data_IF_265521270773
#
_entry.id   IF_265521270773
#
_cell.length_a   1.000
_cell.length_b   1.000
_cell.length_c   1.000
_cell.angle_alpha   90.00
_cell.angle_beta   90.00
_cell.angle_gamma   90.00
#
_symmetry.space_group_name_H-M   'P 1'
#
loop_
_entity.id
_entity.type
_entity.pdbx_description
1 polymer ?
#
# COMPACT_ATOMS: atom_id res chain seq x y z
N UNK A 1 -47.18 -36.82 -42.00
CA UNK A 1 -47.65 -35.35 -43.07
C UNK A 1 -48.49 -34.65 -42.11
N UNK A 2 -48.09 -33.72 -42.28
CA UNK A 2 -48.59 -32.10 -41.59
C UNK A 2 -49.81 -32.17 -40.55
N UNK A 3 -49.54 -31.33 -39.63
CA UNK A 3 -50.50 -30.09 -39.03
C UNK A 3 -50.96 -30.35 -37.47
N UNK A 4 -51.11 -29.41 -36.65
CA UNK A 4 -51.08 -27.63 -37.01
C UNK A 4 -50.42 -27.28 -35.15
N UNK A 5 -50.11 -25.90 -35.56
CA UNK A 5 -49.91 -25.32 -33.79
C UNK A 5 -50.75 -25.08 -33.33
N UNK A 6 -50.68 -25.17 -31.88
CA UNK A 6 -51.68 -24.28 -30.82
C UNK A 6 -51.26 -23.70 -29.97
N UNK A 7 -51.01 -22.19 -29.99
CA UNK A 7 -50.45 -21.43 -28.87
C UNK A 7 -51.03 -21.34 -27.76
N UNK A 8 -50.70 -21.18 -26.55
CA UNK A 8 -51.11 -20.66 -25.49
C UNK A 8 -50.20 -19.81 -24.65
N UNK A 9 -50.01 -18.66 -24.67
CA UNK A 9 -49.36 -17.60 -23.23
C UNK A 9 -49.04 -18.21 -22.07
N UNK A 10 -47.84 -18.48 -21.05
CA UNK A 10 -46.96 -16.56 -20.48
C UNK A 10 -47.85 -16.28 -19.27
N UNK A 11 -46.78 -16.77 -18.19
CA UNK A 11 -46.59 -15.98 -16.91
C UNK A 11 -45.21 -16.41 -16.60
N UNK A 12 -44.35 -14.84 -16.90
CA UNK A 12 -43.32 -15.39 -16.23
C UNK A 12 -42.88 -14.17 -15.43
N UNK A 13 -42.92 -14.31 -14.06
CA UNK A 13 -42.71 -13.92 -12.56
C UNK A 13 -41.15 -12.49 -13.14
N UNK A 14 -41.56 -11.37 -12.84
CA UNK A 14 -40.01 -10.83 -12.94
C UNK A 14 -39.49 -10.98 -11.31
N UNK A 15 -38.04 -11.33 -11.07
CA UNK A 15 -37.24 -11.23 -9.69
C UNK A 15 -36.62 -9.60 -10.30
N UNK A 16 -36.93 -9.28 -9.59
CA UNK A 16 -36.16 -7.86 -9.07
C UNK A 16 -35.17 -7.76 -8.45
N UNK A 17 -33.85 -8.25 -8.73
CA UNK A 17 -32.55 -8.65 -8.33
C UNK A 17 -31.91 -6.67 -8.40
N UNK A 18 -31.93 -6.33 -6.96
CA UNK A 18 -31.35 -5.12 -6.96
C UNK A 18 -29.65 -5.07 -6.77
N UNK A 19 -28.93 -4.93 -8.23
CA UNK A 19 -27.60 -4.80 -8.05
C UNK A 19 -26.90 -3.51 -7.80
N UNK A 20 -26.50 -3.67 -6.25
CA UNK A 20 -25.14 -2.33 -5.81
C UNK A 20 -24.53 -2.26 -6.48
N UNK A 21 -24.38 -0.94 -7.30
CA UNK A 21 -23.58 -0.68 -8.37
C UNK A 21 -22.53 0.00 -7.26
N UNK A 22 -21.38 -0.95 -7.37
CA UNK A 22 -20.08 0.06 -6.94
C UNK A 22 -20.20 0.84 -8.14
N UNK A 23 -19.11 2.66 -7.96
CA UNK A 23 -18.28 3.25 -8.54
C UNK A 23 -17.27 2.41 -9.51
N UNK A 24 -17.55 2.09 -10.74
CA UNK A 24 -16.16 1.71 -11.36
C UNK A 24 -15.34 2.90 -12.09
N UNK A 25 -14.16 2.73 -11.81
CA UNK A 25 -13.54 3.54 -12.60
C UNK A 25 -13.32 3.23 -13.77
N UNK A 26 -13.53 4.77 -14.92
CA UNK A 26 -14.00 4.86 -16.31
C UNK A 26 -13.38 3.79 -16.87
N UNK A 27 -13.74 3.52 -17.59
CA UNK A 27 -13.03 2.35 -19.09
C UNK A 27 -11.67 3.31 -19.99
N UNK A 28 -11.38 4.76 -19.03
CA UNK A 28 -10.72 5.55 -19.71
C UNK A 28 -9.19 5.17 -18.53
N UNK A 29 -9.18 5.20 -17.29
CA UNK A 29 -8.76 4.84 -16.40
C UNK A 29 -7.80 3.39 -16.71
N UNK A 30 -8.98 2.16 -17.11
CA UNK A 30 -8.46 0.96 -17.38
C UNK A 30 -7.36 0.90 -18.65
N UNK A 31 -7.89 1.46 -19.91
CA UNK A 31 -6.96 1.57 -21.01
C UNK A 31 -5.45 2.09 -20.92
N UNK A 32 -5.39 3.11 -19.54
CA UNK A 32 -4.55 4.15 -19.77
C UNK A 32 -3.32 2.82 -18.63
N UNK A 33 -4.29 2.10 -17.65
CA UNK A 33 -3.00 1.67 -16.90
C UNK A 33 -2.54 0.58 -17.81
N UNK A 34 -3.72 -0.52 -18.17
CA UNK A 34 -3.44 -1.43 -19.25
C UNK A 34 -2.02 -1.05 -20.15
N UNK A 35 -2.00 -0.12 -20.65
CA UNK A 35 -1.17 0.32 -21.77
C UNK A 35 0.06 0.79 -20.90
N UNK A 36 0.30 1.16 -19.86
CA UNK A 36 1.23 1.65 -19.42
C UNK A 36 2.12 0.26 -18.81
N UNK A 37 1.39 -1.10 -18.22
CA UNK A 37 1.98 -2.29 -17.60
C UNK A 37 3.01 -2.76 -18.46
N UNK A 38 3.07 -2.78 -19.45
CA UNK A 38 4.38 -3.52 -20.29
C UNK A 38 5.65 -2.43 -19.77
N UNK A 39 5.43 -1.04 -19.69
CA UNK A 39 6.65 -0.38 -19.28
C UNK A 39 6.92 -0.52 -17.90
N UNK A 40 6.26 -0.50 -16.76
CA UNK A 40 6.23 -0.82 -15.28
C UNK A 40 7.22 -2.16 -14.90
N UNK A 41 6.39 -3.28 -15.82
CA UNK A 41 6.64 -4.65 -15.92
C UNK A 41 8.65 -4.29 -16.36
N UNK A 42 8.92 -3.38 -17.08
CA UNK A 42 10.15 -2.90 -17.67
C UNK A 42 11.16 -1.84 -16.82
N UNK A 43 10.55 -1.27 -15.82
CA UNK A 43 11.13 -0.55 -14.68
C UNK A 43 11.76 1.26 -15.40
N UNK A 44 10.83 1.26 -16.53
CA UNK A 44 10.59 2.36 -17.31
C UNK A 44 9.69 3.38 -16.72
N UNK A 45 8.90 3.04 -15.77
CA UNK A 45 7.91 4.39 -15.26
C UNK A 45 8.32 4.03 -13.78
N UNK A 46 8.87 4.98 -13.25
CA UNK A 46 8.89 4.96 -11.66
C UNK A 46 8.29 6.05 -10.86
N UNK A 47 7.33 5.71 -10.05
CA UNK A 47 6.74 7.02 -9.45
C UNK A 47 7.28 7.47 -8.70
N UNK A 48 7.80 8.89 -8.71
CA UNK A 48 8.98 9.49 -7.93
C UNK A 48 8.69 9.40 -6.27
N UNK A 49 10.09 9.13 -5.92
CA UNK A 49 10.20 9.59 -4.37
C UNK A 49 9.48 11.22 -3.78
N UNK A 50 8.26 10.53 -2.90
CA UNK A 50 7.78 12.31 -2.42
C UNK A 50 8.60 13.18 -1.67
N UNK A 51 8.74 14.52 -1.98
CA UNK A 51 9.63 15.41 -1.27
C UNK A 51 9.84 15.18 0.08
N UNK A 52 8.82 14.95 1.01
CA UNK A 52 9.21 14.96 2.29
C UNK A 52 9.65 13.76 2.65
N UNK A 53 9.61 12.86 1.84
CA UNK A 53 10.66 11.59 2.45
C UNK A 53 12.14 11.59 1.61
N UNK A 54 12.37 12.37 0.52
CA UNK A 54 13.72 13.08 0.14
C UNK A 54 14.44 14.01 1.32
N UNK A 55 13.51 14.30 1.73
CA UNK A 55 14.05 15.92 2.54
C UNK A 55 14.17 14.74 4.13
N UNK A 56 13.61 14.16 4.95
CA UNK A 56 13.42 13.10 5.64
C UNK A 56 14.64 11.89 5.46
N UNK A 57 15.45 11.48 4.57
CA UNK A 57 16.15 11.15 3.95
C UNK A 57 18.01 11.62 4.65
N UNK A 58 17.82 12.97 4.07
CA UNK A 58 18.57 14.13 4.36
C UNK A 58 19.49 14.30 5.80
N UNK A 59 18.27 14.37 6.56
CA UNK A 59 18.20 14.46 7.85
C UNK A 59 17.33 14.04 8.64
N UNK A 60 16.92 12.42 9.00
CA UNK A 60 15.94 11.97 9.82
C UNK A 60 15.98 12.51 11.41
N UNK A 61 16.85 13.11 11.79
CA UNK A 61 16.99 13.81 13.08
C UNK A 61 17.63 15.14 13.43
N UNK A 62 16.92 15.96 12.20
CA UNK A 62 16.66 17.17 12.66
C UNK A 62 16.22 18.11 13.50
N UNK A 63 16.48 19.15 13.80
CA UNK A 63 15.55 19.67 14.94
C UNK A 63 14.28 19.96 13.83
N UNK A 64 12.82 20.01 15.16
CA UNK A 64 11.64 20.76 13.78
C UNK A 64 11.77 21.93 13.61
N UNK A 65 11.39 22.72 12.96
CA UNK A 65 11.14 24.14 11.81
C UNK A 65 10.94 24.57 13.14
N UNK A 66 9.65 24.40 13.43
CA UNK A 66 9.32 24.92 15.03
C UNK A 66 8.88 24.16 16.16
N UNK A 67 9.31 24.62 17.21
CA UNK A 67 9.22 24.41 18.57
C UNK A 67 7.58 24.58 19.21
N UNK A 68 6.56 24.50 17.84
CA UNK A 68 5.14 24.86 18.51
C UNK A 68 4.36 23.21 18.24
N UNK A 69 3.24 23.03 18.84
CA UNK A 69 2.95 21.60 18.89
C UNK A 69 2.13 21.61 17.43
N UNK A 70 1.43 22.54 17.09
CA UNK A 70 1.55 22.89 15.80
C UNK A 70 2.06 22.86 14.53
N UNK A 71 3.14 22.83 14.90
CA UNK A 71 4.14 22.98 13.52
C UNK A 71 4.85 21.40 13.25
N UNK A 72 4.84 20.90 14.54
CA UNK A 72 4.90 19.33 14.69
C UNK A 72 4.05 18.73 14.25
N UNK A 73 2.65 19.10 14.60
CA UNK A 73 1.23 18.18 14.08
C UNK A 73 1.67 18.16 12.68
N UNK A 74 1.91 19.31 11.74
CA UNK A 74 1.97 19.45 10.50
C UNK A 74 2.79 18.64 9.60
N UNK A 75 4.49 18.57 10.45
CA UNK A 75 5.38 17.95 9.84
C UNK A 75 5.09 16.24 9.87
N UNK A 76 4.53 15.90 10.99
CA UNK A 76 4.14 14.60 11.41
C UNK A 76 3.15 14.03 10.17
N UNK A 77 1.85 15.16 10.13
CA UNK A 77 0.99 14.42 9.28
C UNK A 77 1.54 15.08 7.82
N UNK A 78 2.09 15.82 7.40
CA UNK A 78 2.75 15.78 5.78
C UNK A 78 3.61 14.20 5.69
N UNK A 79 4.02 13.65 6.91
CA UNK A 79 4.72 12.35 6.79
C UNK A 79 3.82 10.85 6.78
N UNK A 80 2.64 11.47 7.46
CA UNK A 80 1.26 10.49 7.71
C UNK A 80 0.62 10.50 6.10
N UNK A 81 0.62 11.30 5.25
CA UNK A 81 0.08 11.44 4.06
C UNK A 81 0.56 10.69 3.01
N UNK A 82 1.98 10.35 3.56
CA UNK A 82 2.91 9.48 2.20
C UNK A 82 3.06 7.58 2.50
N UNK A 83 3.36 8.00 4.24
CA UNK A 83 3.88 6.88 4.97
C UNK A 83 2.41 5.75 4.99
N UNK A 84 1.20 6.42 5.37
CA UNK A 84 -0.38 5.89 5.82
C UNK A 84 0.02 5.71 7.43
N UNK A 85 -0.88 5.07 7.58
CA UNK A 85 -1.59 4.75 9.69
C UNK A 85 0.12 4.41 9.99
N UNK A 86 0.33 5.03 10.97
CA UNK A 86 1.66 4.92 11.50
C UNK A 86 0.92 3.52 12.22
N UNK A 87 1.87 3.42 13.60
CA UNK A 87 2.27 2.48 14.28
C UNK A 87 0.74 2.02 15.39
N UNK A 88 0.50 3.97 16.02
CA UNK A 88 -0.32 4.02 17.01
C UNK A 88 -1.75 4.22 16.36
N UNK A 89 -1.81 4.13 14.85
CA UNK A 89 -3.10 4.09 14.26
C UNK A 89 -4.19 3.05 14.65
N UNK A 90 -5.44 3.09 15.31
CA UNK A 90 -6.54 2.58 15.10
C UNK A 90 -6.91 1.33 14.24
N UNK A 91 -6.88 0.36 14.50
CA UNK A 91 -7.00 -1.06 13.37
C UNK A 91 -8.54 -0.52 12.90
N UNK A 92 -8.57 -0.32 11.71
CA UNK A 92 -9.82 -0.62 10.90
C UNK A 92 -9.76 -1.64 9.90
N UNK A 93 -10.80 -1.99 8.87
CA UNK A 93 -11.14 -3.15 7.95
C UNK A 93 -10.01 -2.80 6.61
N UNK A 94 -10.02 -1.29 6.10
CA UNK A 94 -8.67 -0.95 5.42
C UNK A 94 -7.45 -0.98 5.67
N UNK A 95 -7.14 -1.05 6.88
CA UNK A 95 -6.14 -0.73 7.39
C UNK A 95 -5.53 -1.57 8.77
N UNK A 96 -5.38 -2.65 8.76
CA UNK A 96 -4.96 -3.65 10.04
C UNK A 96 -4.09 -3.19 11.19
N UNK A 97 -4.01 -3.35 11.97
CA UNK A 97 -3.60 -3.05 13.79
C UNK A 97 -1.37 -4.16 12.93
N UNK A 98 -0.48 -3.76 13.31
CA UNK A 98 0.81 -4.50 13.03
C UNK A 98 0.30 -6.00 13.37
N UNK A 99 -0.05 -6.11 14.80
CA UNK A 99 -0.64 -8.27 15.07
C UNK A 99 -1.55 -8.20 13.71
N UNK A 100 -2.61 -8.12 13.32
CA UNK A 100 -3.09 -8.71 12.00
C UNK A 100 -1.86 -8.61 10.57
N UNK A 101 -1.54 -7.69 10.28
CA UNK A 101 -0.61 -7.53 9.29
C UNK A 101 1.00 -8.33 9.35
N UNK A 102 1.45 -8.08 10.58
CA UNK A 102 2.08 -9.43 10.92
C UNK A 102 1.99 -10.77 10.50
N UNK A 103 0.49 -11.08 11.25
CA UNK A 103 -0.56 -12.64 11.10
C UNK A 103 -0.21 -12.97 9.59
N UNK A 104 -0.48 -12.16 8.57
CA UNK A 104 -0.72 -11.96 7.58
C UNK A 104 0.61 -12.15 6.84
N UNK A 105 1.53 -11.61 7.00
CA UNK A 105 2.54 -11.73 6.25
C UNK A 105 3.05 -13.10 6.55
N UNK A 106 3.22 -13.78 7.79
CA UNK A 106 3.68 -14.79 8.26
C UNK A 106 2.52 -15.97 7.43
N UNK A 107 1.27 -15.66 7.39
CA UNK A 107 0.80 -16.60 6.86
C UNK A 107 0.72 -16.64 5.51
N UNK A 108 1.26 -15.97 4.45
CA UNK A 108 1.93 -15.57 3.28
C UNK A 108 2.76 -15.85 3.22
N UNK A 109 3.84 -16.21 4.12
CA UNK A 109 5.28 -16.32 4.10
C UNK A 109 5.28 -18.34 4.31
N UNK A 110 4.48 -18.71 4.94
CA UNK A 110 3.89 -20.06 4.86
C UNK A 110 3.59 -20.57 3.64
N UNK A 111 2.55 -19.91 3.62
CA UNK A 111 1.82 -20.33 1.67
C UNK A 111 3.34 -20.48 0.69
N UNK A 112 3.84 -19.50 0.65
CA UNK A 112 4.76 -19.26 -0.31
C UNK A 112 6.52 -20.69 0.13
N UNK A 113 6.79 -21.03 1.51
CA UNK A 113 7.37 -21.81 1.97
C UNK A 113 6.97 -22.91 1.32
N UNK A 114 5.63 -23.48 0.98
CA UNK A 114 5.26 -24.61 0.63
C UNK A 114 5.22 -24.76 -0.84
N UNK A 115 4.87 -23.70 -1.86
CA UNK A 115 5.90 -23.76 -3.06
C UNK A 115 6.91 -23.69 -3.27
N UNK A 116 7.90 -23.35 -2.77
CA UNK A 116 9.49 -22.95 -2.73
C UNK A 116 10.06 -23.86 -2.23
N UNK A 117 9.76 -25.28 -2.06
CA UNK A 117 10.40 -26.81 -1.33
C UNK A 117 11.53 -27.05 -2.36
N UNK A 118 11.92 -26.31 -3.63
CA UNK A 118 13.34 -26.86 -4.58
C UNK A 118 14.75 -25.98 -3.86
N UNK A 119 14.35 -24.93 -3.10
CA UNK A 119 15.43 -23.76 -3.42
C UNK A 119 16.17 -23.78 -1.52
N UNK A 120 17.37 -24.24 -1.58
CA UNK A 120 18.20 -24.31 -0.25
C UNK A 120 18.01 -23.73 0.85
N UNK A 121 17.70 -23.88 2.07
CA UNK A 121 17.52 -23.69 3.55
C UNK A 121 18.52 -22.38 3.55
N UNK A 122 18.21 -21.00 3.35
CA UNK A 122 18.79 -20.17 4.33
C UNK A 122 17.91 -19.43 4.55
N UNK A 123 17.19 -19.16 5.31
CA UNK A 123 15.90 -18.25 5.45
C UNK A 123 16.79 -16.23 4.95
N UNK A 124 15.99 -15.87 4.23
CA UNK A 124 16.22 -14.31 3.82
C UNK A 124 17.66 -14.44 3.00
N UNK A 125 18.37 -15.60 2.46
CA UNK A 125 19.48 -15.47 1.29
C UNK A 125 18.96 -15.15 0.44
N UNK A 126 18.08 -15.17 -0.55
CA UNK A 126 16.97 -15.64 -1.70
C UNK A 126 16.77 -13.85 -1.75
N UNK A 127 16.02 -13.41 -0.81
CA UNK A 127 15.51 -12.10 -0.54
C UNK A 127 16.51 -10.77 -1.23
N UNK A 128 17.76 -11.22 0.15
CA UNK A 128 18.64 -10.91 0.23
C UNK A 128 19.47 -10.37 -1.26
N UNK A 129 19.78 -11.44 -2.25
CA UNK A 129 20.11 -10.99 -3.48
C UNK A 129 19.53 -11.02 -4.54
N UNK A 130 18.30 -10.96 -4.79
CA UNK A 130 16.86 -10.42 -5.58
C UNK A 130 17.43 -8.79 -4.95
N UNK A 131 17.01 -8.56 -3.85
CA UNK A 131 17.27 -7.32 -3.44
C UNK A 131 18.82 -6.39 -3.53
N UNK A 132 19.81 -7.04 -3.59
CA UNK A 132 20.62 -6.50 -3.66
C UNK A 132 21.66 -6.27 -4.86
N UNK A 133 20.85 -7.29 -6.17
CA UNK A 133 20.88 -7.20 -7.37
C UNK A 133 20.56 -6.49 -8.37
N UNK A 134 18.74 -6.19 -8.51
CA UNK A 134 18.33 -6.14 -9.67
C UNK A 134 17.46 -4.78 -9.24
N UNK A 135 17.25 -3.88 -8.38
CA UNK A 135 16.31 -2.73 -8.69
C UNK A 135 16.52 -1.15 -7.80
N UNK A 136 17.91 -0.78 -8.12
CA UNK A 136 18.55 0.71 -7.52
C UNK A 136 17.63 1.30 -6.77
N UNK A 137 16.10 2.11 -7.91
CA UNK A 137 15.49 2.65 -7.84
C UNK A 137 14.30 2.07 -6.33
N UNK A 138 14.23 1.01 -6.56
CA UNK A 138 13.16 0.51 -5.03
C UNK A 138 14.09 0.28 -3.78
N UNK A 139 15.90 0.26 -4.02
CA UNK A 139 16.42 0.43 -2.82
C UNK A 139 16.27 2.38 -2.33
N UNK A 140 16.41 2.94 -3.18
CA UNK A 140 16.06 4.31 -2.83
C UNK A 140 14.81 4.45 -1.86
N UNK A 141 13.66 3.98 -2.61
CA UNK A 141 12.48 4.03 -2.05
C UNK A 141 11.88 3.66 -0.86
N UNK A 142 13.10 2.32 -0.49
CA UNK A 142 13.01 1.42 0.51
C UNK A 142 13.68 2.54 1.63
N UNK A 143 15.12 3.47 1.26
CA UNK A 143 15.93 4.09 2.19
C UNK A 143 14.85 4.70 2.27
N UNK A 144 14.55 6.17 1.87
CA UNK A 144 13.13 6.82 2.22
C UNK A 144 12.01 6.78 2.96
N UNK A 145 12.02 5.73 2.54
CA UNK A 145 10.49 4.79 4.05
C UNK A 145 11.10 5.00 5.16
N UNK A 146 12.31 4.41 5.00
CA UNK A 146 12.55 3.69 6.27
C UNK A 146 13.19 5.40 7.14
N UNK A 147 13.89 6.48 6.39
CA UNK A 147 14.04 7.71 6.70
C UNK A 147 13.05 8.24 6.90
N UNK A 148 12.07 8.12 6.16
CA UNK A 148 10.45 9.01 6.72
C UNK A 148 9.79 8.50 8.32
N UNK A 149 10.21 6.80 7.96
CA UNK A 149 9.23 6.58 9.70
C UNK A 149 10.50 6.75 10.77
N UNK A 150 11.87 7.06 10.62
CA UNK A 150 12.77 7.66 11.35
C UNK A 150 12.15 8.83 11.40
N UNK A 151 12.41 10.14 10.89
CA UNK A 151 12.10 11.13 10.92
C UNK A 151 10.37 11.31 11.87
N UNK A 152 9.50 10.60 11.25
CA UNK A 152 8.08 9.81 11.72
C UNK A 152 8.14 10.27 13.77
N UNK A 153 8.72 9.52 13.94
CA UNK A 153 8.94 8.77 15.30
C UNK A 153 9.95 10.02 16.38
N UNK A 154 11.23 10.40 15.04
CA UNK A 154 11.73 11.44 16.14
C UNK A 154 10.89 12.46 16.65
N UNK A 155 10.39 13.26 15.35
CA UNK A 155 9.30 14.07 16.00
C UNK A 155 8.26 13.79 16.64
N UNK A 156 7.50 12.85 17.05
CA UNK A 156 6.76 12.27 17.71
C UNK A 156 7.49 12.39 19.57
N UNK A 157 8.64 11.84 19.17
CA UNK A 157 9.49 11.57 20.67
C UNK A 157 9.92 12.80 20.90
N UNK A 158 10.31 13.93 20.41
CA UNK A 158 10.33 15.77 20.30
C UNK A 158 8.86 15.87 21.06
N UNK A 159 7.48 15.70 20.32
CA UNK A 159 6.35 16.13 20.87
C UNK A 159 5.56 16.27 22.34
N UNK A 160 6.40 14.40 22.34
CA UNK A 160 6.17 13.99 24.00
C UNK A 160 6.97 14.82 24.50
N UNK A 161 8.02 14.91 24.93
CA UNK A 161 8.94 16.01 25.51
C UNK A 161 8.36 17.14 25.82
N UNK A 162 7.65 18.13 25.08
CA UNK A 162 6.74 19.06 24.88
C UNK A 162 5.97 18.92 25.56
N UNK A 163 5.08 18.17 26.08
CA UNK A 163 3.74 17.81 26.11
C UNK A 163 2.55 18.03 25.39
N UNK A 164 3.40 17.80 24.38
CA UNK A 164 2.39 17.93 22.48
C UNK A 164 1.48 17.01 22.84
N UNK A 165 -0.07 17.05 21.98
CA UNK A 165 -0.33 14.98 21.48
C UNK A 165 0.19 15.26 20.07
N UNK A 166 0.82 14.62 19.61
CA UNK A 166 1.37 14.52 18.11
C UNK A 166 0.44 13.69 17.68
#
# INVERSE_FOLDING_TARGET
>A
MSRSVLLLSCVAAPFLLAACASPQPSAAGRIGDAATAPLKDLNLVNAPIPEVLQVARQAPYAPPATNTCDGLKAEIKGLDDVLGPDLDAPANPEHPGLVERGGQAAGNAAVNALQGAAEGVVPFRGWVRKLTGAERYSRQVAAAIAAGTVRRAWLKGIGHQQGCRP
#
